data_IF_266329789301
#
_entry.id   IF_266329789301
#
_cell.length_a   1.000
_cell.length_b   1.000
_cell.length_c   1.000
_cell.angle_alpha   90.00
_cell.angle_beta   90.00
_cell.angle_gamma   90.00
#
_symmetry.space_group_name_H-M   'P 1'
#
loop_
_entity.id
_entity.type
_entity.pdbx_description
1 polymer ?
#
# COMPACT_ATOMS: atom_id res chain seq x y z
N UNK A 1 1.44 16.41 -10.64
CA UNK A 1 0.70 16.47 -9.99
C UNK A 1 0.58 15.58 -8.74
N UNK A 2 1.67 15.37 -7.89
CA UNK A 2 1.62 14.05 -6.67
C UNK A 2 0.59 14.06 -6.15
N UNK A 3 -0.07 13.06 -6.09
CA UNK A 3 -1.52 12.64 -5.53
C UNK A 3 -1.09 11.94 -3.91
N UNK A 4 -1.96 12.89 -2.85
CA UNK A 4 -1.58 12.06 -1.72
C UNK A 4 -2.78 11.12 -1.54
N UNK A 5 -2.47 9.85 -0.41
CA UNK A 5 -3.80 8.97 0.00
C UNK A 5 -3.95 10.10 0.54
N UNK A 6 -5.80 9.99 0.67
CA UNK A 6 -6.32 10.92 2.10
C UNK A 6 -6.37 10.39 3.16
N UNK A 7 -6.15 10.99 4.53
CA UNK A 7 -6.37 10.53 5.66
C UNK A 7 -4.82 9.78 6.19
N UNK A 8 -4.46 9.27 4.79
CA UNK A 8 -2.81 8.87 5.71
C UNK A 8 -1.57 9.70 5.76
N UNK A 9 -1.08 9.49 7.33
CA UNK A 9 0.51 10.24 7.63
C UNK A 9 1.17 9.56 7.17
N UNK A 10 2.79 9.51 6.47
CA UNK A 10 4.00 9.18 6.59
C UNK A 10 5.19 9.70 6.91
N UNK A 11 5.60 8.27 7.40
CA UNK A 11 6.75 9.05 8.73
C UNK A 11 7.87 8.31 8.13
N UNK A 12 8.72 8.68 8.60
CA UNK A 12 10.36 8.21 8.12
C UNK A 12 11.29 7.95 9.44
N UNK A 13 11.42 6.89 10.44
CA UNK A 13 11.90 7.13 11.43
C UNK A 13 13.77 6.66 11.06
N UNK A 14 14.62 8.10 11.28
CA UNK A 14 15.61 7.81 10.89
C UNK A 14 16.86 8.33 11.93
N UNK A 15 17.37 6.97 12.66
CA UNK A 15 18.54 7.62 13.70
C UNK A 15 18.02 8.31 14.36
N UNK A 16 16.53 8.57 15.46
CA UNK A 16 15.94 9.31 16.48
C UNK A 16 15.12 10.03 16.04
N UNK A 17 15.43 10.48 14.66
CA UNK A 17 14.01 11.64 14.13
C UNK A 17 13.34 11.16 13.56
N UNK A 18 12.02 11.46 13.64
CA UNK A 18 11.06 10.93 13.00
C UNK A 18 10.79 12.67 12.19
N UNK A 19 10.27 11.80 10.43
CA UNK A 19 9.64 13.00 9.66
C UNK A 19 8.42 12.95 9.58
N UNK A 20 7.70 13.60 9.11
CA UNK A 20 6.48 13.35 8.41
C UNK A 20 6.57 14.07 7.04
N UNK A 21 6.09 13.22 6.25
CA UNK A 21 6.73 13.58 4.70
C UNK A 21 4.79 13.25 4.23
N UNK A 22 4.63 15.01 4.39
CA UNK A 22 2.99 15.17 3.87
C UNK A 22 2.66 15.61 2.38
N UNK A 23 3.91 16.14 1.31
CA UNK A 23 3.67 16.23 -0.19
C UNK A 23 4.99 16.81 -0.61
N UNK A 24 6.74 16.55 -0.21
CA UNK A 24 7.95 16.76 -1.02
C UNK A 24 8.69 15.79 -0.94
N UNK A 25 8.93 16.06 -1.89
CA UNK A 25 10.44 15.25 -2.24
C UNK A 25 11.61 15.83 -0.93
N UNK A 26 11.60 15.28 0.18
CA UNK A 26 12.39 15.54 1.35
C UNK A 26 14.38 14.70 1.06
N UNK A 27 14.98 15.16 0.48
CA UNK A 27 16.41 14.80 -0.09
C UNK A 27 16.90 13.76 1.43
N UNK A 28 16.77 12.76 1.77
CA UNK A 28 17.95 11.84 2.60
C UNK A 28 18.92 11.84 2.76
N UNK A 29 19.64 12.88 1.66
CA UNK A 29 21.17 12.67 1.47
C UNK A 29 21.87 12.71 2.91
N UNK A 30 21.89 13.28 3.85
CA UNK A 30 22.02 13.69 4.97
C UNK A 30 22.42 12.68 5.96
N UNK A 31 21.43 11.40 5.78
CA UNK A 31 21.01 11.09 6.97
C UNK A 31 21.28 9.21 6.44
N UNK A 32 21.66 8.96 5.32
CA UNK A 32 21.55 7.68 4.96
C UNK A 32 23.21 7.22 4.07
N UNK A 33 23.70 6.26 5.56
CA UNK A 33 25.32 5.18 4.84
C UNK A 33 24.45 4.26 5.03
N UNK A 34 24.93 3.37 3.98
CA UNK A 34 24.10 2.04 3.80
C UNK A 34 23.01 1.37 4.86
N UNK A 35 22.09 1.12 4.56
CA UNK A 35 21.32 0.28 5.61
C UNK A 35 20.16 -0.23 5.29
N UNK A 36 19.40 -0.18 6.24
CA UNK A 36 17.88 -0.21 6.15
C UNK A 36 16.75 1.03 6.32
N UNK A 37 15.88 1.40 5.74
CA UNK A 37 15.08 2.64 6.14
C UNK A 37 13.65 1.87 6.35
N UNK A 38 13.03 2.34 7.51
CA UNK A 38 11.64 2.08 7.74
C UNK A 38 11.06 3.14 6.93
N UNK A 39 10.23 2.62 6.79
CA UNK A 39 9.01 3.39 6.26
C UNK A 39 7.36 3.38 7.53
N UNK A 40 7.55 3.92 7.50
CA UNK A 40 5.71 3.55 8.55
C UNK A 40 4.63 4.62 7.63
N UNK A 41 3.53 4.05 7.46
CA UNK A 41 2.41 4.90 7.44
C UNK A 41 1.25 4.82 9.12
N UNK A 42 0.55 5.78 9.18
CA UNK A 42 -0.36 5.63 10.21
C UNK A 42 -1.75 5.91 9.18
N UNK A 43 -3.10 5.26 9.21
CA UNK A 43 -4.13 5.50 8.73
C UNK A 43 -5.24 5.98 9.90
N UNK A 44 -5.82 6.74 9.82
CA UNK A 44 -6.62 7.42 10.54
C UNK A 44 -7.86 7.45 10.79
N UNK A 45 -8.60 7.11 11.89
CA UNK A 45 -9.86 6.35 12.18
C UNK A 45 -11.04 6.26 11.16
N UNK A 46 -11.26 7.76 10.79
CA UNK A 46 -12.30 7.95 9.71
C UNK A 46 -12.40 7.06 8.08
N UNK A 47 -11.36 6.32 8.13
CA UNK A 47 -11.06 5.60 6.93
C UNK A 47 -10.54 4.17 7.81
N UNK A 48 -10.45 3.99 8.47
CA UNK A 48 -10.12 2.52 9.37
C UNK A 48 -10.61 1.20 8.84
N UNK A 49 -11.93 1.40 8.40
CA UNK A 49 -12.20 0.37 7.82
C UNK A 49 -11.59 -0.51 5.91
N UNK A 50 -11.06 0.96 5.59
CA UNK A 50 -11.00 1.01 3.71
C UNK A 50 -9.69 0.35 3.73
N UNK A 51 -8.87 0.78 4.38
CA UNK A 51 -7.27 1.20 3.57
C UNK A 51 -6.67 -0.23 4.57
N UNK A 52 -6.02 -0.97 4.27
CA UNK A 52 -5.04 -2.36 4.34
C UNK A 52 -3.50 -2.52 3.85
N UNK A 53 -2.92 -2.70 4.65
CA UNK A 53 -1.41 -2.73 3.92
C UNK A 53 -1.36 -4.62 3.42
N UNK A 54 -0.82 -4.53 2.98
CA UNK A 54 -0.47 -5.77 1.85
C UNK A 54 0.84 -6.45 1.26
N UNK A 55 0.69 -7.28 1.76
CA UNK A 55 2.88 -8.14 1.72
C UNK A 55 2.57 -8.88 -0.16
N UNK A 56 3.38 -8.92 -0.67
CA UNK A 56 3.24 -9.78 -2.01
C UNK A 56 5.21 -9.83 -1.88
N UNK A 57 4.76 -11.79 -2.16
CA UNK A 57 5.64 -12.66 -2.16
C UNK A 57 6.37 -12.93 -3.42
N UNK A 58 7.63 -13.61 -3.45
CA UNK A 58 7.97 -14.12 -4.58
C UNK A 58 7.34 -14.60 -5.84
N UNK A 59 6.29 -15.73 -5.12
CA UNK A 59 5.52 -16.11 -6.18
C UNK A 59 4.12 -15.49 -6.25
N UNK A 60 4.69 -14.52 -6.35
CA UNK A 60 3.19 -13.39 -6.21
C UNK A 60 1.85 -13.62 -5.26
N UNK A 61 2.15 -14.16 -4.15
CA UNK A 61 1.73 -14.48 -3.34
C UNK A 61 0.72 -13.38 -2.46
N UNK A 62 -0.58 -13.04 -1.99
CA UNK A 62 -0.96 -11.86 -1.31
C UNK A 62 -1.16 -11.92 0.36
N UNK A 63 -0.51 -11.59 0.91
CA UNK A 63 -1.11 -11.60 2.38
C UNK A 63 -1.38 -9.78 2.94
N UNK A 64 -2.83 -10.21 4.03
CA UNK A 64 -3.03 -8.48 4.62
C UNK A 64 -1.85 -8.56 5.52
N UNK A 65 -1.03 -7.30 5.84
CA UNK A 65 -0.16 -7.06 6.94
C UNK A 65 -0.90 -6.84 8.35
N UNK A 66 -0.38 -7.28 9.22
CA UNK A 66 -0.98 -6.95 10.88
C UNK A 66 -0.53 -5.74 11.43
N UNK A 67 -1.68 -4.79 11.41
CA UNK A 67 -1.24 -3.26 11.63
C UNK A 67 0.11 -3.41 13.20
N UNK A 68 0.46 -2.24 13.65
CA UNK A 68 1.64 -2.74 14.96
C UNK A 68 0.76 -2.43 15.89
N UNK A 69 -0.42 -1.30 15.77
CA UNK A 69 -0.66 -0.37 16.53
C UNK A 69 -1.99 -1.07 15.96
N UNK A 70 -3.52 -0.85 16.67
CA UNK A 70 -4.34 -1.43 16.95
C UNK A 70 -5.61 -0.66 17.94
N UNK A 71 -6.53 0.26 16.65
CA UNK A 71 -6.59 1.11 17.86
C UNK A 71 -7.65 2.47 17.13
N UNK A 72 -7.72 3.64 17.46
CA UNK A 72 -8.48 4.32 16.76
C UNK A 72 -7.36 4.78 15.27
N UNK A 73 -6.08 4.58 15.19
CA UNK A 73 -5.31 4.20 14.31
C UNK A 73 -5.00 2.84 13.74
N UNK A 74 -4.45 2.71 12.72
CA UNK A 74 -3.92 1.42 11.88
C UNK A 74 -2.44 1.88 11.21
N UNK A 75 -1.24 1.50 12.29
CA UNK A 75 -0.34 1.49 11.85
C UNK A 75 0.54 0.63 10.91
N UNK A 76 0.88 0.92 9.77
CA UNK A 76 1.74 -0.11 8.76
C UNK A 76 3.05 0.31 8.75
N UNK A 77 4.21 -1.05 8.73
CA UNK A 77 5.45 0.06 8.23
C UNK A 77 6.17 -1.80 7.33
N UNK A 78 6.99 -0.99 6.66
CA UNK A 78 7.91 -1.57 5.93
C UNK A 78 9.01 -1.62 6.07
N UNK A 79 10.80 -2.15 5.71
CA UNK A 79 12.03 -1.97 6.10
C UNK A 79 12.48 -1.91 4.41
N UNK A 80 12.63 -0.80 3.92
CA UNK A 80 13.11 -0.72 2.73
C UNK A 80 14.36 -0.93 2.42
N UNK A 81 15.39 -1.89 2.04
CA UNK A 81 16.76 -1.87 1.92
C UNK A 81 17.10 -0.77 0.79
N UNK A 82 18.41 -0.66 1.65
CA UNK A 82 19.11 0.65 0.46
C UNK A 82 20.46 0.53 0.30
N UNK A 83 20.84 0.14 -0.93
CA UNK A 83 21.95 -0.17 -1.36
C UNK A 83 23.08 0.77 -1.94
N UNK A 84 24.39 1.00 -1.14
CA UNK A 84 24.95 2.43 -2.33
C UNK A 84 26.16 1.10 -3.61
N UNK A 85 25.91 1.73 -4.70
CA UNK A 85 26.38 0.74 -5.62
C UNK A 85 27.26 2.28 -6.43
N UNK A 86 28.97 2.40 -6.10
CA UNK A 86 29.64 3.27 -6.35
C UNK A 86 28.81 4.56 -5.47
N UNK A 87 28.76 5.48 -6.92
CA UNK A 87 27.86 6.88 -6.49
C UNK A 87 26.35 7.19 -6.18
N UNK A 88 25.56 5.94 -6.47
CA UNK A 88 24.46 5.97 -6.36
C UNK A 88 24.05 4.61 -5.75
N UNK A 89 23.08 5.46 -4.69
CA UNK A 89 22.10 4.28 -4.02
C UNK A 89 21.04 3.79 -4.77
N UNK A 90 20.23 2.15 -4.51
CA UNK A 90 19.50 1.47 -5.47
C UNK A 90 18.57 1.19 -3.70
N UNK A 91 16.95 1.35 -3.85
CA UNK A 91 16.14 0.04 -3.56
C UNK A 91 16.62 -1.63 -3.97
N UNK A 92 17.20 -2.57 -3.56
CA UNK A 92 17.35 -3.61 -3.45
C UNK A 92 16.11 -4.14 -4.06
N UNK A 93 15.20 -4.50 -3.61
CA UNK A 93 13.81 -4.99 -4.06
C UNK A 93 12.70 -4.22 -3.94
N UNK A 94 12.32 -3.88 -4.99
CA UNK A 94 10.56 -3.26 -4.95
C UNK A 94 9.79 -3.68 -4.39
N UNK A 95 9.83 -5.33 -4.14
CA UNK A 95 8.61 -6.07 -3.26
C UNK A 95 8.70 -5.42 -1.78
N UNK A 96 10.12 -4.92 -1.54
CA UNK A 96 9.99 -4.49 0.36
C UNK A 96 9.43 -2.96 -0.06
N UNK A 97 8.63 -2.54 -0.95
CA UNK A 97 8.01 -1.27 -0.80
C UNK A 97 6.54 -1.33 0.11
N UNK A 98 6.07 -0.67 1.18
CA UNK A 98 4.86 -0.25 1.35
C UNK A 98 3.58 -0.46 0.37
N UNK A 99 3.01 -1.87 1.02
CA UNK A 99 1.46 -0.99 -0.63
C UNK A 99 0.27 -1.11 0.04
N UNK A 100 -0.26 -0.49 0.22
CA UNK A 100 -1.44 -0.50 0.75
C UNK A 100 -2.83 -0.45 -0.61
N UNK A 101 -3.88 -0.89 0.08
CA UNK A 101 -5.16 -1.57 -0.60
C UNK A 101 -6.20 -0.90 0.20
N UNK A 102 -6.50 0.50 -0.62
CA UNK A 102 -8.24 1.07 -0.37
C UNK A 102 -9.28 1.19 -1.17
N UNK A 103 -9.92 0.51 -0.35
CA UNK A 103 -11.45 -0.05 -0.81
C UNK A 103 -12.34 0.70 -0.51
N UNK A 104 -12.75 1.51 -1.85
CA UNK A 104 -14.00 2.72 -1.87
C UNK A 104 -15.37 1.60 -1.73
N UNK A 105 -16.55 2.98 -1.52
CA UNK A 105 -17.70 2.67 -1.77
C UNK A 105 -17.56 2.25 -3.10
N UNK A 106 -19.25 1.00 -3.58
CA UNK A 106 -19.18 0.93 -4.95
C UNK A 106 -18.21 0.17 -6.13
N UNK A 107 -17.49 -0.65 -4.64
CA UNK A 107 -16.15 -1.43 -5.17
C UNK A 107 -15.10 -1.14 -5.58
N UNK A 108 -15.09 0.48 -5.42
CA UNK A 108 -13.56 0.68 -6.26
C UNK A 108 -12.12 0.31 -5.41
N UNK A 109 -11.45 -0.09 -6.49
CA UNK A 109 -10.45 -0.26 -4.92
C UNK A 109 -9.36 0.41 -5.74
N UNK A 110 -8.34 0.72 -4.97
CA UNK A 110 -6.73 1.23 -5.38
C UNK A 110 -5.95 0.81 -4.62
N UNK A 111 -4.83 0.37 -5.74
CA UNK A 111 -3.62 -0.09 -4.76
C UNK A 111 -3.07 1.11 -4.85
N UNK A 112 -2.13 1.53 -3.89
CA UNK A 112 -0.75 2.14 -3.31
C UNK A 112 0.25 1.42 -3.07
N UNK A 113 1.39 2.71 -3.69
CA UNK A 113 2.73 1.86 -3.21
C UNK A 113 3.42 3.45 -2.63
N UNK A 114 4.19 2.65 -1.83
CA UNK A 114 4.77 4.02 -1.00
C UNK A 114 6.61 3.71 -1.02
N UNK A 115 7.39 4.05 -1.48
CA UNK A 115 8.65 3.82 -2.08
C UNK A 115 9.38 4.78 -1.85
N UNK A 116 10.29 4.60 -1.43
CA UNK A 116 12.04 4.85 -1.68
C UNK A 116 12.70 5.62 -3.20
N UNK A 117 12.56 6.29 -3.62
CA UNK A 117 13.10 6.58 -4.75
C UNK A 117 14.26 6.98 -4.80
N UNK A 118 16.03 7.60 -5.65
CA UNK A 118 16.95 7.78 -5.57
C UNK A 118 17.08 8.94 -6.89
N UNK A 119 17.71 9.82 -7.06
CA UNK A 119 18.12 10.28 -8.44
C UNK A 119 19.35 11.37 -8.21
N UNK A 120 20.42 11.14 -8.66
CA UNK A 120 21.72 11.98 -8.41
C UNK A 120 22.03 12.41 -7.17
N UNK A 121 21.85 11.41 -6.11
CA UNK A 121 22.45 11.42 -4.76
C UNK A 121 21.32 11.57 -3.92
N UNK A 122 20.45 11.99 -4.39
CA UNK A 122 18.94 12.46 -3.69
C UNK A 122 18.19 11.17 -4.05
N UNK A 123 17.54 11.46 -2.25
CA UNK A 123 16.64 10.34 -1.71
C UNK A 123 14.89 11.03 -1.86
N UNK A 124 13.80 10.46 -2.16
CA UNK A 124 12.59 10.41 -1.77
C UNK A 124 11.51 9.47 -1.39
N UNK A 125 10.91 10.13 -0.36
CA UNK A 125 9.88 8.89 -0.37
C UNK A 125 8.42 9.73 -1.14
N UNK A 126 8.18 8.81 -1.80
CA UNK A 126 6.69 8.90 -3.02
C UNK A 126 5.92 8.01 -2.94
N UNK A 127 4.80 8.48 -2.94
CA UNK A 127 3.52 8.00 -3.00
C UNK A 127 2.97 7.84 -4.00
N UNK A 128 2.56 6.27 -5.05
CA UNK A 128 2.03 6.18 -6.30
C UNK A 128 0.92 6.02 -6.04
N UNK A 129 -0.40 6.47 -6.97
CA UNK A 129 -1.25 5.16 -7.05
C UNK A 129 -0.87 4.23 -8.25
N UNK A 130 -0.60 2.80 -8.17
CA UNK A 130 -0.51 1.78 -9.13
C UNK A 130 -0.98 1.39 -9.63
N UNK A 131 -2.75 0.76 -9.66
CA UNK A 131 -3.76 0.44 -10.24
C UNK A 131 -5.06 1.17 -9.44
N UNK A 132 -6.37 0.78 -10.16
CA UNK A 132 -7.08 0.91 -9.54
C UNK A 132 -8.23 -0.15 -10.60
N UNK A 133 -9.08 -0.58 -9.52
CA UNK A 133 -10.08 -1.99 -10.03
C UNK A 133 -11.80 -1.81 -9.72
N UNK A 134 -12.22 -2.37 -10.23
CA UNK A 134 -13.78 -2.76 -9.62
C UNK A 134 -14.00 -3.89 -9.35
N UNK A 135 -14.63 -4.45 -8.15
CA UNK A 135 -15.07 -5.10 -7.45
C UNK A 135 -16.76 -5.34 -8.00
N UNK A 136 -16.92 -6.50 -8.23
CA UNK A 136 -18.88 -6.66 -8.32
C UNK A 136 -18.80 -7.67 -7.51
N UNK A 137 -20.26 -7.84 -7.10
CA UNK A 137 -20.94 -8.79 -6.97
C UNK A 137 -21.60 -10.03 -8.31
N UNK A 138 -20.62 -11.20 -7.64
CA UNK A 138 -21.65 -12.43 -9.32
C UNK A 138 -22.39 -12.89 -8.62
N UNK A 139 -23.58 -12.74 -9.09
CA UNK A 139 -24.76 -12.92 -8.83
C UNK A 139 -25.44 -14.69 -8.22
N UNK A 140 -23.74 -15.80 -9.54
CA UNK A 140 -23.98 -16.91 -9.32
C UNK A 140 -23.77 -17.33 -8.00
N UNK A 141 -22.66 -17.11 -7.86
CA UNK A 141 -21.65 -17.81 -6.35
C UNK A 141 -21.99 -16.82 -5.39
N UNK A 142 -22.89 -15.28 -5.28
CA UNK A 142 -22.69 -14.32 -4.43
C UNK A 142 -21.55 -14.03 -3.53
N UNK A 143 -20.66 -13.88 -4.49
CA UNK A 143 -19.32 -13.60 -4.03
C UNK A 143 -18.71 -12.68 -4.53
N UNK A 144 -17.66 -11.11 -3.95
CA UNK A 144 -17.24 -10.39 -4.48
C UNK A 144 -16.21 -11.10 -5.67
N UNK A 145 -16.31 -10.15 -6.84
CA UNK A 145 -15.05 -10.73 -7.99
C UNK A 145 -14.61 -9.73 -8.68
N UNK A 146 -12.85 -9.34 -8.80
CA UNK A 146 -12.40 -8.61 -9.83
C UNK A 146 -12.37 -8.74 -10.69
N UNK A 147 -13.11 -9.33 -11.77
CA UNK A 147 -12.66 -9.78 -13.08
C UNK A 147 -11.53 -9.53 -13.85
N UNK A 148 -10.98 -8.43 -13.65
CA UNK A 148 -9.32 -7.72 -14.18
C UNK A 148 -8.79 -8.01 -13.67
N UNK A 149 -8.71 -7.91 -12.01
CA UNK A 149 -8.13 -8.39 -11.10
C UNK A 149 -6.95 -10.30 -11.49
N UNK A 150 -5.70 -10.11 -11.97
CA UNK A 150 -4.85 -10.93 -11.86
C UNK A 150 -4.57 -12.03 -10.57
N UNK A 151 -4.61 -11.13 -9.51
CA UNK A 151 -4.65 -11.39 -8.57
C UNK A 151 -5.61 -12.68 -7.72
N UNK A 152 -5.96 -14.24 -7.98
CA UNK A 152 -7.01 -14.53 -7.54
C UNK A 152 -6.96 -14.34 -6.06
N UNK A 153 -6.19 -14.54 -5.47
CA UNK A 153 -5.61 -14.69 -3.85
C UNK A 153 -6.84 -13.33 -3.38
N UNK A 154 -6.58 -11.97 -3.70
CA UNK A 154 -6.72 -10.74 -3.09
C UNK A 154 -8.34 -10.84 -3.42
N UNK A 155 -8.92 -11.85 -3.97
CA UNK A 155 -10.57 -12.03 -4.14
C UNK A 155 -10.53 -13.04 -2.96
N UNK A 156 -9.96 -13.83 -2.81
CA UNK A 156 -9.85 -14.90 -1.71
C UNK A 156 -9.91 -13.51 -0.55
N UNK A 157 -9.01 -13.30 -0.56
CA UNK A 157 -9.02 -12.50 0.78
C UNK A 157 -9.96 -11.38 1.53
N UNK A 158 -10.54 -10.63 0.44
CA UNK A 158 -11.19 -9.81 0.57
C UNK A 158 -13.13 -10.65 0.92
N UNK A 159 -13.36 -11.67 0.02
CA UNK A 159 -14.62 -12.66 0.55
C UNK A 159 -13.79 -13.12 1.82
N UNK A 160 -13.42 -13.71 2.16
CA UNK A 160 -12.77 -14.68 3.75
C UNK A 160 -13.40 -13.74 4.78
N UNK A 161 -12.22 -12.27 4.67
CA UNK A 161 -12.15 -11.00 5.48
C UNK A 161 -13.56 -10.72 5.89
N UNK A 162 -14.81 -10.05 4.95
CA UNK A 162 -15.56 -9.73 4.28
C UNK A 162 -15.13 -8.24 4.32
N UNK A 163 -14.01 -7.75 3.74
CA UNK A 163 -13.61 -6.35 3.62
C UNK A 163 -14.58 -5.57 2.71
N UNK A 164 -15.46 -5.86 1.82
CA UNK A 164 -16.39 -5.12 0.99
C UNK A 164 -17.70 -5.72 1.77
N UNK A 165 -18.51 -4.89 1.92
CA UNK A 165 -20.11 -5.06 1.39
C UNK A 165 -20.44 -5.44 0.26
N UNK A 166 -20.90 -6.24 0.30
CA UNK A 166 -21.93 -7.08 -1.02
C UNK A 166 -23.34 -6.22 -1.43
N UNK A 167 -23.64 -4.97 -0.44
CA UNK A 167 -24.96 -4.15 -0.49
C UNK A 167 -24.00 -2.73 -1.35
N UNK A 168 -22.91 -3.15 -1.41
CA UNK A 168 -22.09 -1.54 -2.05
C UNK A 168 -21.68 -1.85 -3.94
N UNK A 169 -21.80 -3.40 -3.77
CA UNK A 169 -21.46 -3.87 -5.13
C UNK A 169 -22.44 -3.79 -6.40
N UNK A 170 -22.02 -3.60 -7.08
CA UNK A 170 -22.86 -3.43 -8.67
C UNK A 170 -23.14 -5.34 -9.11
N UNK A 171 -23.99 -5.72 -9.02
CA UNK A 171 -24.05 -7.11 -9.87
C UNK A 171 -23.76 -7.37 -10.84
N UNK A 172 -23.04 -8.26 -11.30
CA UNK A 172 -22.43 -8.82 -12.65
C UNK A 172 -23.03 -10.16 -13.06
N UNK A 173 -23.94 -10.41 -13.99
CA UNK A 173 -24.32 -11.17 -14.02
C UNK A 173 -23.62 -11.86 -15.51
N UNK A 174 -22.72 -13.10 -15.48
CA UNK A 174 -21.89 -14.01 -15.94
C UNK A 174 -23.15 -14.54 -17.12
N UNK A 175 -23.52 -14.21 -18.33
CA UNK A 175 -24.04 -15.27 -18.81
C UNK A 175 -23.67 -16.91 -18.63
N UNK A 176 -24.41 -17.70 -18.59
CA UNK A 176 -24.14 -19.39 -18.67
C UNK A 176 -23.61 -19.89 -19.47
#
# INVERSE_FOLDING_TARGET
MMTQIPGVEIFLPIKGYKFHINSSPYPLEALLQNGDITVKTRVTAERVNDIFSIIVDDAKNIELQKPLANGKEKIYQANIKIRKKGRFFRVENPKDNLRLLELNPGGLCNFWEISIVSQNGKFWCVTQKTRSEFFFLDTNSGKSVCPKMEWVQLNQIININGLIDNDDLLQLDQAA
#
